data_IF_064451125316
#
_entry.id   IF_064451125316
#
_cell.length_a   1.000
_cell.length_b   1.000
_cell.length_c   1.000
_cell.angle_alpha   90.00
_cell.angle_beta   90.00
_cell.angle_gamma   90.00
#
_symmetry.space_group_name_H-M   'P 1'
#
loop_
_entity.id
_entity.type
_entity.pdbx_description
1 polymer ?
#
# COMPACT_ATOMS: atom_id res chain seq x y z
N UNK A 1 -8.15 17.49 11.51
CA UNK A 1 -7.33 17.63 12.54
C UNK A 1 -7.67 16.40 13.70
N UNK A 2 -6.64 15.38 13.75
CA UNK A 2 -6.34 14.34 14.44
C UNK A 2 -5.70 14.85 15.63
N UNK A 3 -5.79 15.34 16.78
CA UNK A 3 -5.78 15.35 17.92
C UNK A 3 -5.31 13.96 18.83
N UNK A 4 -4.21 13.79 19.10
CA UNK A 4 -3.38 13.20 19.97
C UNK A 4 -4.10 13.35 21.01
N UNK A 5 -5.04 12.18 21.78
CA UNK A 5 -5.56 12.12 23.14
C UNK A 5 -4.62 12.05 24.50
N UNK A 6 -3.58 11.28 23.90
CA UNK A 6 -2.25 10.63 25.03
C UNK A 6 -1.72 12.19 25.74
N UNK A 7 -1.68 12.97 24.98
CA UNK A 7 -0.53 14.63 25.40
C UNK A 7 -1.39 15.00 26.84
N UNK A 8 -1.34 14.74 27.85
CA UNK A 8 -1.69 15.25 29.41
C UNK A 8 -1.51 16.59 29.44
N UNK A 9 -2.26 17.48 30.25
CA UNK A 9 -2.47 19.12 30.49
C UNK A 9 -1.52 19.16 30.69
N UNK A 10 -0.05 18.96 30.64
CA UNK A 10 0.93 19.95 31.21
C UNK A 10 2.18 20.45 30.34
N UNK A 11 2.10 21.30 29.19
CA UNK A 11 3.17 21.97 27.96
C UNK A 11 2.12 21.84 26.75
N UNK A 12 0.83 22.56 26.85
CA UNK A 12 -0.21 22.84 25.37
C UNK A 12 0.94 23.70 24.67
N UNK A 13 1.93 24.57 24.69
CA UNK A 13 2.17 25.34 24.36
C UNK A 13 3.27 24.48 23.57
N UNK A 14 4.95 23.84 23.81
CA UNK A 14 5.16 23.26 23.16
C UNK A 14 4.69 22.12 22.47
N UNK A 15 3.87 20.97 22.64
CA UNK A 15 3.51 20.30 21.99
C UNK A 15 2.35 20.30 21.21
N UNK A 16 2.02 21.75 20.48
CA UNK A 16 1.60 22.07 19.27
C UNK A 16 2.51 22.46 18.57
N UNK A 17 3.67 22.54 18.56
CA UNK A 17 5.03 23.16 17.87
C UNK A 17 5.71 22.07 16.68
N UNK A 18 5.52 20.54 17.88
CA UNK A 18 6.26 19.37 17.29
C UNK A 18 5.05 18.65 16.62
N UNK A 19 3.53 18.78 16.09
CA UNK A 19 2.81 18.23 15.50
C UNK A 19 2.81 18.64 13.80
N UNK A 20 2.99 17.61 12.88
CA UNK A 20 3.09 17.57 11.73
C UNK A 20 1.79 17.69 11.07
N UNK A 21 1.30 19.36 10.64
CA UNK A 21 0.06 19.03 9.81
C UNK A 21 0.50 18.80 8.43
N UNK A 22 -0.39 17.57 8.08
CA UNK A 22 -0.41 17.23 6.46
C UNK A 22 -1.42 18.57 5.93
N UNK A 23 -1.16 19.49 5.59
CA UNK A 23 -1.87 19.84 3.87
C UNK A 23 -2.18 19.29 2.84
N UNK A 24 -2.99 20.50 1.85
CA UNK A 24 -3.58 19.07 1.13
C UNK A 24 -2.30 18.22 0.06
N UNK A 25 -2.72 16.99 0.20
CA UNK A 25 -2.45 15.95 -0.37
C UNK A 25 -3.62 15.77 -1.78
N UNK A 26 -2.43 15.05 -3.06
CA UNK A 26 -3.17 14.76 -4.06
C UNK A 26 -2.52 13.23 -4.43
N UNK A 27 -3.37 12.56 -4.43
CA UNK A 27 -3.33 11.18 -4.33
C UNK A 27 -4.01 10.66 -6.07
N UNK A 28 -2.89 10.45 -6.46
CA UNK A 28 -3.59 9.31 -7.89
C UNK A 28 -3.22 8.55 -8.01
N UNK A 29 -4.17 7.36 -8.70
CA UNK A 29 -4.29 6.00 -9.04
C UNK A 29 -4.56 5.42 -10.34
N UNK A 30 -3.30 4.84 -11.05
CA UNK A 30 -3.75 4.36 -11.92
C UNK A 30 -4.15 2.90 -11.79
N UNK A 31 -5.31 2.17 -12.16
CA UNK A 31 -5.73 0.94 -11.84
C UNK A 31 -5.32 0.13 -12.26
N UNK A 32 -4.28 -1.15 -12.09
CA UNK A 32 -4.03 -1.98 -12.86
C UNK A 32 -4.43 -2.85 -13.95
N UNK A 33 -3.94 -2.56 -15.05
CA UNK A 33 -4.80 -3.03 -16.45
C UNK A 33 -4.11 -3.39 -17.34
N UNK A 34 -4.32 -3.70 -18.42
CA UNK A 34 -3.39 -4.87 -19.73
C UNK A 34 -3.15 -3.48 -20.28
N UNK A 35 -1.62 -3.14 -20.80
CA UNK A 35 -1.04 -2.30 -21.38
C UNK A 35 -1.61 -2.62 -23.20
N UNK A 36 -1.01 -4.14 -23.12
CA UNK A 36 -1.14 -4.85 -25.02
C UNK A 36 -2.69 -6.02 -24.38
N UNK A 37 -3.37 -5.55 -25.20
CA UNK A 37 -4.47 -7.47 -25.69
C UNK A 37 -3.89 -8.47 -25.42
N UNK A 38 -2.84 -8.62 -26.26
CA UNK A 38 -2.60 -9.87 -26.40
C UNK A 38 -1.02 -10.63 -26.08
N UNK A 39 -0.61 -9.57 -25.30
CA UNK A 39 0.25 -9.47 -24.14
C UNK A 39 0.04 -9.55 -22.67
N UNK A 40 0.07 -10.88 -21.56
CA UNK A 40 -0.20 -10.60 -20.12
C UNK A 40 0.66 -9.56 -19.42
N UNK A 41 1.02 -8.63 -19.94
CA UNK A 41 1.35 -7.60 -19.19
C UNK A 41 0.93 -6.14 -18.71
N UNK A 42 0.11 -6.13 -17.25
CA UNK A 42 -0.46 -5.27 -16.05
C UNK A 42 0.13 -4.40 -16.00
N UNK A 43 -0.16 -3.03 -16.02
CA UNK A 43 0.73 -1.76 -15.58
C UNK A 43 -0.31 -1.16 -14.31
N UNK A 44 0.37 -0.99 -13.23
CA UNK A 44 -0.48 0.17 -12.51
C UNK A 44 0.49 0.76 -11.95
N UNK A 45 -0.05 2.66 -11.22
CA UNK A 45 1.00 3.29 -11.29
C UNK A 45 -0.01 4.23 -9.89
N UNK A 46 0.96 4.57 -8.74
CA UNK A 46 0.20 5.57 -7.99
C UNK A 46 1.45 6.87 -8.08
N UNK A 47 0.69 7.65 -7.42
CA UNK A 47 0.93 9.48 -7.59
C UNK A 47 0.42 10.12 -6.19
N UNK A 48 1.50 10.45 -6.01
CA UNK A 48 1.28 11.21 -4.42
C UNK A 48 1.87 12.44 -4.58
N UNK A 49 1.01 13.27 -4.33
CA UNK A 49 2.02 14.58 -4.10
C UNK A 49 1.20 15.02 -2.74
N UNK A 50 2.36 15.90 -1.39
CA UNK A 50 1.93 16.49 -0.45
C UNK A 50 2.88 17.24 0.06
N UNK A 51 2.06 18.18 0.87
CA UNK A 51 3.15 19.12 2.20
C UNK A 51 3.24 19.14 3.37
N UNK A 52 4.12 18.79 4.20
CA UNK A 52 4.06 18.59 5.63
C UNK A 52 4.55 19.78 5.86
N UNK A 53 3.93 20.59 6.85
CA UNK A 53 4.05 21.75 7.58
C UNK A 53 4.43 21.42 8.67
N UNK A 54 5.58 22.05 9.77
CA UNK A 54 5.62 21.72 11.27
C UNK A 54 6.04 23.44 11.32
N UNK A 55 5.71 23.87 12.40
CA UNK A 55 5.76 25.11 12.77
C UNK A 55 7.06 25.47 13.75
N UNK A 56 7.77 24.38 13.79
CA UNK A 56 9.28 24.70 14.27
C UNK A 56 9.93 23.42 13.85
N UNK A 57 10.95 23.18 12.98
CA UNK A 57 11.50 21.90 12.43
C UNK A 57 11.68 21.92 11.35
N UNK A 58 11.64 20.61 10.08
CA UNK A 58 11.91 20.60 8.63
C UNK A 58 10.36 20.69 8.07
N UNK A 59 10.14 21.53 7.26
CA UNK A 59 8.44 21.49 6.84
C UNK A 59 9.07 21.18 5.11
N UNK A 60 8.52 20.73 4.48
CA UNK A 60 8.49 20.50 3.08
C UNK A 60 7.67 19.73 2.12
N UNK A 61 7.95 19.59 0.76
CA UNK A 61 7.17 18.48 -0.16
C UNK A 61 7.35 17.33 -0.12
N UNK A 62 6.59 16.72 -0.46
CA UNK A 62 6.86 14.74 -0.83
C UNK A 62 6.53 14.82 -2.21
N UNK A 63 7.01 14.32 -2.90
CA UNK A 63 6.42 13.68 -4.41
C UNK A 63 6.74 12.70 -4.27
N UNK A 64 5.81 11.48 -4.54
CA UNK A 64 6.18 9.70 -4.81
C UNK A 64 5.26 9.19 -6.50
N UNK A 65 6.43 8.67 -7.12
CA UNK A 65 5.73 8.05 -7.82
C UNK A 65 5.71 6.22 -7.70
N UNK A 66 4.77 5.54 -8.26
CA UNK A 66 5.53 3.75 -7.99
C UNK A 66 4.67 4.00 -9.22
N UNK A 67 4.92 3.13 -10.45
CA UNK A 67 4.69 2.42 -11.44
C UNK A 67 5.19 0.89 -10.83
N UNK A 68 3.98 -0.02 -11.12
CA UNK A 68 4.31 -1.42 -11.02
C UNK A 68 4.04 -2.29 -12.38
N UNK A 69 4.69 -3.26 -12.75
CA UNK A 69 4.13 -3.92 -13.95
C UNK A 69 4.50 -5.58 -13.65
N UNK A 70 3.07 -6.05 -13.88
CA UNK A 70 2.78 -7.67 -13.73
C UNK A 70 2.70 -8.19 -14.87
N UNK A 71 3.52 -9.47 -14.91
CA UNK A 71 3.26 -10.80 -15.79
C UNK A 71 2.36 -11.72 -14.89
N UNK A 72 0.91 -11.95 -15.30
CA UNK A 72 0.34 -13.35 -14.99
C UNK A 72 0.78 -14.28 -15.58
N UNK A 73 1.17 -15.33 -15.44
CA UNK A 73 1.03 -16.60 -16.06
C UNK A 73 0.35 -17.74 -15.80
N UNK A 74 -0.84 -18.07 -16.32
CA UNK A 74 -1.42 -19.54 -16.07
C UNK A 74 -1.21 -20.96 -16.97
N UNK A 75 -0.18 -21.83 -16.28
CA UNK A 75 -0.54 -22.57 -16.95
C UNK A 75 -1.40 -23.87 -16.38
N UNK A 76 -2.62 -23.53 -16.32
CA UNK A 76 -3.63 -24.95 -16.22
C UNK A 76 -3.79 -25.24 -14.76
N UNK A 77 -2.91 -25.77 -14.16
CA UNK A 77 -2.61 -26.28 -13.17
C UNK A 77 -2.25 -25.65 -11.92
N UNK A 78 -1.89 -24.19 -12.13
CA UNK A 78 -1.83 -23.31 -11.13
C UNK A 78 -1.34 -21.84 -11.98
N UNK A 79 -0.97 -20.58 -11.45
CA UNK A 79 -0.59 -19.33 -12.04
C UNK A 79 0.01 -18.95 -11.25
N UNK A 80 1.23 -18.16 -11.67
CA UNK A 80 2.63 -17.04 -11.10
C UNK A 80 2.54 -15.74 -12.01
N UNK A 81 2.44 -14.86 -10.72
CA UNK A 81 2.45 -13.43 -11.17
C UNK A 81 4.01 -12.73 -10.76
N UNK A 82 4.51 -12.67 -11.57
CA UNK A 82 5.65 -11.52 -11.16
C UNK A 82 5.20 -10.50 -11.45
N UNK A 83 5.76 -9.44 -10.30
CA UNK A 83 5.38 -7.81 -10.37
C UNK A 83 6.94 -7.47 -10.05
N UNK A 84 6.97 -6.32 -11.02
CA UNK A 84 8.04 -5.42 -10.55
C UNK A 84 7.58 -4.08 -10.31
N UNK A 85 8.22 -2.89 -9.80
CA UNK A 85 8.38 -1.75 -8.97
C UNK A 85 9.47 -0.82 -8.88
N UNK A 86 8.94 0.43 -9.47
CA UNK A 86 9.86 1.26 -8.99
C UNK A 86 9.10 2.55 -8.28
N UNK A 87 9.60 2.60 -7.57
CA UNK A 87 9.27 3.71 -6.31
C UNK A 87 10.42 4.84 -6.55
N UNK A 88 10.11 6.05 -6.93
CA UNK A 88 11.01 7.01 -6.55
C UNK A 88 9.79 8.08 -5.83
N UNK A 89 10.43 8.68 -4.63
CA UNK A 89 10.59 9.42 -3.99
C UNK A 89 11.27 10.52 -4.15
N UNK A 90 10.63 11.88 -4.32
CA UNK A 90 11.66 13.13 -4.10
C UNK A 90 11.26 14.18 -3.04
N UNK A 91 11.97 14.41 -2.02
CA UNK A 91 11.97 15.49 -1.06
C UNK A 91 12.48 16.95 -1.06
N UNK A 92 11.60 17.93 -1.07
CA UNK A 92 12.01 19.50 -0.83
C UNK A 92 11.68 20.21 0.31
N UNK A 93 12.88 19.69 0.95
CA UNK A 93 12.74 20.19 2.53
C UNK A 93 13.13 21.36 2.93
N UNK A 94 12.58 22.51 3.76
CA UNK A 94 13.12 23.28 3.83
C UNK A 94 13.50 23.43 5.50
N UNK A 95 14.61 23.45 5.88
CA UNK A 95 14.82 23.39 7.32
C UNK A 95 14.76 24.87 7.67
N UNK A 96 13.69 25.16 9.00
CA UNK A 96 13.57 26.49 9.64
C UNK A 96 14.24 26.09 11.05
N UNK A 97 15.67 26.45 11.45
CA UNK A 97 16.37 26.99 12.37
C UNK A 97 15.54 27.36 13.37
N UNK A 98 15.43 27.11 14.73
CA UNK A 98 14.79 27.79 15.59
C UNK A 98 16.17 29.11 16.11
N UNK A 99 16.16 29.92 15.22
CA UNK A 99 16.97 30.76 15.68
C UNK A 99 17.01 31.43 17.12
N UNK A 100 17.51 31.16 18.25
CA UNK A 100 17.48 31.97 19.38
C UNK A 100 17.39 33.43 19.02
N UNK A 101 16.65 34.37 19.47
CA UNK A 101 16.78 35.44 19.44
C UNK A 101 18.53 36.23 19.46
N UNK A 102 19.21 35.36 20.40
CA UNK A 102 20.66 35.65 20.44
C UNK A 102 21.52 35.60 19.26
N UNK A 103 21.26 34.23 18.64
CA UNK A 103 21.76 34.20 17.34
C UNK A 103 21.79 35.08 16.20
N UNK A 104 20.64 35.45 15.93
CA UNK A 104 19.73 36.74 14.95
C UNK A 104 20.98 38.00 14.83
N UNK A 105 21.92 37.93 16.20
CA UNK A 105 22.75 39.38 16.02
C UNK A 105 24.37 38.59 15.80
N UNK A 106 24.51 37.45 15.45
CA UNK A 106 25.80 37.13 15.41
C UNK A 106 25.53 36.07 14.03
N UNK A 107 24.95 35.19 13.59
CA UNK A 107 24.84 34.83 12.25
C UNK A 107 23.87 35.35 10.71
N UNK A 108 24.74 36.25 10.22
CA UNK A 108 24.20 36.91 8.74
C UNK A 108 24.05 35.96 7.77
N UNK A 109 24.09 35.10 8.08
CA UNK A 109 24.35 33.68 6.76
C UNK A 109 23.61 32.21 7.20
N UNK A 110 22.45 32.48 7.91
CA UNK A 110 21.47 31.44 8.46
C UNK A 110 20.26 31.40 7.04
N UNK A 111 20.93 31.45 5.54
CA UNK A 111 19.96 31.06 5.16
C UNK A 111 18.72 29.43 4.88
N UNK A 112 17.34 29.35 4.96
CA UNK A 112 16.96 28.41 5.07
C UNK A 112 18.02 27.26 3.70
N UNK A 113 18.45 25.93 4.28
CA UNK A 113 18.93 25.08 3.37
C UNK A 113 17.76 24.56 2.65
N UNK A 114 17.71 24.85 1.62
CA UNK A 114 17.12 24.05 0.80
C UNK A 114 17.38 22.90 -0.16
N UNK A 115 17.04 21.82 0.96
CA UNK A 115 17.88 20.55 0.34
C UNK A 115 16.69 19.65 -0.42
N UNK A 116 17.09 19.33 -1.62
CA UNK A 116 16.47 18.41 -2.50
C UNK A 116 16.75 17.30 -2.20
N UNK A 117 16.42 16.18 -1.94
CA UNK A 117 16.74 14.74 -1.58
C UNK A 117 16.08 13.58 -2.57
N UNK A 118 16.47 13.04 -3.01
CA UNK A 118 15.44 11.86 -3.90
C UNK A 118 15.95 10.25 -3.58
N UNK A 119 14.98 9.61 -3.89
CA UNK A 119 15.00 8.05 -3.22
C UNK A 119 14.74 7.11 -4.01
N UNK A 120 15.42 6.53 -4.79
CA UNK A 120 14.58 5.47 -5.75
C UNK A 120 15.04 3.88 -4.96
N UNK A 121 14.09 3.01 -5.38
CA UNK A 121 14.20 1.83 -4.92
C UNK A 121 13.07 0.99 -5.75
N UNK A 122 13.72 -0.53 -5.65
CA UNK A 122 13.24 -1.74 -6.85
C UNK A 122 12.60 -2.29 -6.16
N UNK A 123 11.15 -2.41 -6.31
CA UNK A 123 10.57 -3.69 -5.45
C UNK A 123 10.49 -4.89 -6.46
N UNK A 124 10.69 -5.69 -6.24
CA UNK A 124 10.58 -7.52 -6.78
C UNK A 124 9.70 -8.42 -6.48
N UNK A 125 8.09 -8.46 -6.42
CA UNK A 125 7.37 -10.31 -6.11
C UNK A 125 7.41 -10.51 -6.81
N UNK A 126 7.14 -11.98 -6.97
CA UNK A 126 6.89 -13.23 -7.35
C UNK A 126 5.81 -13.79 -5.96
N UNK A 127 4.51 -14.38 -7.04
CA UNK A 127 3.22 -14.63 -6.52
C UNK A 127 3.46 -16.45 -7.24
N UNK A 128 2.73 -17.46 -6.56
CA UNK A 128 2.54 -18.99 -7.15
C UNK A 128 1.44 -18.76 -6.62
N UNK A 129 0.42 -19.57 -7.11
CA UNK A 129 -1.08 -20.31 -6.32
C UNK A 129 -1.46 -21.64 -7.30
N UNK A 130 -1.47 -22.48 -6.92
CA UNK A 130 -2.59 -23.42 -7.07
C UNK A 130 -3.94 -23.94 -6.49
N UNK A 131 -5.14 -24.42 -7.35
CA UNK A 131 -6.19 -24.94 -6.77
C UNK A 131 -6.21 -26.49 -7.11
N UNK A 132 -6.29 -26.64 -5.98
CA UNK A 132 -6.89 -28.28 -5.94
C UNK A 132 -8.20 -28.61 -5.28
N UNK A 133 -9.50 -29.20 -5.92
CA UNK A 133 -10.35 -29.49 -5.50
C UNK A 133 -10.69 -30.58 -5.89
N UNK A 134 -11.49 -31.29 -4.60
CA UNK A 134 -12.51 -32.33 -4.40
C UNK A 134 -14.05 -32.40 -4.34
N UNK A 135 -14.56 -32.68 -4.71
CA UNK A 135 -15.95 -33.50 -4.79
C UNK A 135 -16.12 -34.96 -4.01
N UNK A 136 -16.91 -34.44 -2.77
CA UNK A 136 -16.88 -36.13 -2.48
C UNK A 136 -18.65 -35.66 -2.34
N UNK A 137 -19.29 -37.00 -3.15
CA UNK A 137 -20.75 -37.20 -2.67
C UNK A 137 -21.30 -38.09 -1.32
N UNK A 138 -21.65 -38.10 -0.83
CA UNK A 138 -22.18 -38.70 0.54
C UNK A 138 -23.40 -39.45 0.49
N UNK A 139 -24.13 -39.16 -0.37
CA UNK A 139 -25.26 -39.73 -0.75
C UNK A 139 -26.00 -40.31 -1.96
N UNK A 140 -26.39 -41.04 -2.09
CA UNK A 140 -27.02 -41.59 -3.43
C UNK A 140 -28.01 -40.25 -3.86
N UNK A 141 -28.06 -39.95 -5.00
CA UNK A 141 -28.83 -39.32 -5.24
C UNK A 141 -29.98 -39.73 -5.96
N UNK A 142 -30.68 -40.70 -6.05
CA UNK A 142 -31.35 -41.47 -6.08
C UNK A 142 -32.38 -41.25 -4.56
N UNK A 143 -31.52 -40.67 -3.35
CA UNK A 143 -31.84 -40.60 -2.43
C UNK A 143 -32.80 -39.16 -1.54
N UNK A 144 -32.78 -38.44 -2.98
CA UNK A 144 -33.48 -37.08 -2.66
C UNK A 144 -34.71 -37.13 -2.26
N UNK A 145 -35.67 -37.52 -1.69
CA UNK A 145 -37.17 -37.15 -1.56
C UNK A 145 -37.98 -36.39 -1.94
N UNK A 146 -38.31 -35.85 -3.02
CA UNK A 146 -39.46 -35.12 -3.82
C UNK A 146 -40.72 -34.84 -2.89
N UNK A 147 -40.57 -34.97 -1.33
CA UNK A 147 -41.91 -35.49 -0.55
C UNK A 147 -41.57 -34.12 -0.21
N UNK A 148 -42.92 -33.04 0.24
CA UNK A 148 -42.87 -31.59 0.49
C UNK A 148 -42.36 -31.60 1.69
N UNK A 149 -43.19 -32.85 2.77
CA UNK A 149 -42.84 -32.79 3.56
C UNK A 149 -41.07 -33.04 4.39
N UNK A 150 -40.45 -32.91 3.80
CA UNK A 150 -38.87 -33.07 3.85
C UNK A 150 -38.49 -31.47 3.76
N UNK A 151 -39.32 -30.46 3.22
CA UNK A 151 -39.11 -28.98 3.02
C UNK A 151 -37.96 -28.69 3.49
N UNK A 152 -37.73 -29.03 4.89
CA UNK A 152 -36.52 -28.31 6.28
C UNK A 152 -35.51 -29.22 6.39
N UNK A 153 -35.33 -30.18 5.76
CA UNK A 153 -34.32 -31.05 6.30
C UNK A 153 -33.24 -30.85 4.61
N UNK A 154 -32.38 -29.24 5.28
CA UNK A 154 -30.90 -29.51 4.32
C UNK A 154 -30.32 -30.62 4.41
N UNK A 155 -30.18 -31.52 3.78
CA UNK A 155 -29.40 -32.66 3.48
C UNK A 155 -27.96 -32.55 2.12
N UNK A 156 -27.27 -32.27 2.68
CA UNK A 156 -25.71 -32.68 2.70
C UNK A 156 -25.65 -33.42 1.30
N UNK A 157 -25.61 -33.43 -0.01
CA UNK A 157 -25.68 -34.19 -0.41
C UNK A 157 -23.84 -34.77 -1.22
N UNK A 158 -23.17 -33.30 -0.85
CA UNK A 158 -21.53 -33.21 -1.61
C UNK A 158 -21.32 -32.62 -0.99
N UNK A 159 -19.84 -32.54 -0.49
CA UNK A 159 -18.67 -31.75 0.12
C UNK A 159 -18.03 -31.84 -0.77
N UNK A 160 -17.46 -30.43 -1.22
CA UNK A 160 -16.29 -30.09 -1.75
C UNK A 160 -15.03 -29.47 -0.98
N UNK A 161 -13.98 -30.16 -0.85
CA UNK A 161 -12.43 -29.45 -0.62
C UNK A 161 -11.58 -29.29 -1.46
N UNK A 162 -11.22 -28.05 -0.76
CA UNK A 162 -10.71 -26.84 -2.22
C UNK A 162 -9.32 -26.90 -0.88
N UNK A 163 -8.36 -27.15 -1.55
CA UNK A 163 -6.79 -26.47 -1.08
C UNK A 163 -6.38 -25.79 -2.16
N UNK A 164 -6.00 -24.33 -1.83
CA UNK A 164 -5.20 -23.65 -2.42
C UNK A 164 -3.60 -23.37 -1.76
N UNK A 165 -3.22 -23.72 -1.87
CA UNK A 165 -1.43 -22.80 -1.57
C UNK A 165 -1.20 -21.89 -1.91
N UNK A 166 -0.04 -20.99 -1.58
CA UNK A 166 -0.14 -19.97 -2.19
C UNK A 166 1.47 -19.67 -1.64
N UNK A 167 2.56 -19.44 -2.32
CA UNK A 167 3.87 -19.16 -2.11
C UNK A 167 3.59 -17.35 -2.87
N UNK A 168 4.52 -16.78 -1.83
CA UNK A 168 4.85 -15.34 -1.97
C UNK A 168 6.52 -15.09 -1.66
N UNK A 169 7.37 -14.83 -2.95
CA UNK A 169 8.79 -14.09 -2.29
C UNK A 169 8.69 -12.42 -2.94
N UNK A 170 8.99 -11.68 -2.12
CA UNK A 170 9.13 -10.34 -2.46
C UNK A 170 10.34 -9.85 -1.83
N UNK A 171 11.60 -8.81 -2.62
CA UNK A 171 12.70 -8.38 -2.45
C UNK A 171 12.40 -6.82 -2.54
N UNK A 172 13.14 -5.88 -1.92
CA UNK A 172 13.41 -4.97 -1.35
C UNK A 172 14.65 -4.31 -1.79
N UNK A 173 15.68 -4.68 -2.47
CA UNK A 173 17.12 -4.37 -2.86
C UNK A 173 17.58 -2.98 -2.13
N UNK A 174 18.07 -2.89 -1.17
CA UNK A 174 18.87 -0.84 -1.30
C UNK A 174 19.68 -1.11 -1.74
#
# INVERSE_FOLDING_TARGET
YEQDPALGHGNRAQSQDELVQRLPQLDLFLYKGRIVPQIPLELEAQFQSGYMYRASGTTGGRTEIYPKLSVPLDFGFGSVIGTVGLRQTYYNTDRKEHTSPLAMYMDNSASPRQTGESRTMIDMDIQGYTEASRIWQIGDESSIPLKPENAGKQMWTAVRHEIQPRIRYSRTPH
#
